data_IF_522419493226
#
_entry.id   IF_522419493226
#
_cell.length_a   1.000
_cell.length_b   1.000
_cell.length_c   1.000
_cell.angle_alpha   90.00
_cell.angle_beta   90.00
_cell.angle_gamma   90.00
#
_symmetry.space_group_name_H-M   'P 1'
#
loop_
_entity.id
_entity.type
_entity.pdbx_description
1 polymer ?
#
# COMPACT_ATOMS: atom_id res chain seq x y z
N UNK A 1 -10.20 -7.97 0.74
CA UNK A 1 -9.77 -6.80 -0.65
C UNK A 1 -9.30 -8.13 -1.57
N UNK A 2 -9.24 -7.05 -2.29
CA UNK A 2 -9.69 -8.06 -4.13
C UNK A 2 -8.07 -7.00 -4.71
N UNK A 3 -7.36 -5.86 -4.59
CA UNK A 3 -6.59 -5.43 -4.76
C UNK A 3 -5.98 -4.19 -4.78
N UNK A 4 -4.93 -3.40 -4.93
CA UNK A 4 -4.50 -2.61 -4.23
C UNK A 4 -3.45 -1.76 -5.80
N UNK A 5 -3.91 -0.54 -6.19
CA UNK A 5 -3.47 0.68 -7.11
C UNK A 5 -2.70 1.30 -6.07
N UNK A 6 -1.62 1.51 -6.29
CA UNK A 6 -0.61 2.78 -5.83
C UNK A 6 -0.84 3.82 -6.46
N UNK A 7 0.14 5.11 -6.47
CA UNK A 7 0.47 5.99 -7.33
C UNK A 7 1.95 5.71 -7.98
N UNK A 8 2.67 5.00 -7.32
CA UNK A 8 3.78 3.76 -8.06
C UNK A 8 3.14 2.87 -8.92
N UNK A 9 2.33 2.55 -9.20
CA UNK A 9 1.63 1.31 -10.37
C UNK A 9 1.08 2.37 -11.34
N UNK A 10 0.12 3.24 -11.20
CA UNK A 10 -0.07 4.04 -12.00
C UNK A 10 0.72 4.82 -12.70
N UNK A 11 1.66 5.45 -12.03
CA UNK A 11 3.08 6.45 -12.59
C UNK A 11 4.09 5.09 -13.65
N UNK A 12 4.05 3.86 -13.22
CA UNK A 12 5.00 3.17 -14.20
C UNK A 12 4.16 2.89 -15.03
N UNK A 13 2.94 2.98 -15.18
CA UNK A 13 2.17 2.37 -16.50
C UNK A 13 1.76 3.35 -17.55
N UNK A 14 2.10 4.59 -16.91
CA UNK A 14 1.77 5.74 -17.67
C UNK A 14 3.10 6.04 -18.74
N UNK A 15 4.42 6.35 -17.73
CA UNK A 15 5.96 6.03 -18.10
C UNK A 15 6.13 5.06 -19.10
N UNK A 16 5.23 3.81 -18.78
CA UNK A 16 5.40 2.80 -19.86
C UNK A 16 4.77 3.39 -21.63
N UNK A 17 4.25 3.69 -21.76
CA UNK A 17 3.04 4.76 -22.82
C UNK A 17 1.88 3.66 -22.73
N UNK A 18 1.63 3.14 -21.60
CA UNK A 18 0.64 1.75 -21.69
C UNK A 18 -0.94 2.46 -22.39
N UNK A 19 -1.84 1.72 -22.69
CA UNK A 19 -3.36 2.77 -22.77
C UNK A 19 -3.96 2.74 -21.75
N UNK A 20 -4.25 3.98 -21.55
CA UNK A 20 -5.21 4.50 -19.74
C UNK A 20 -6.40 4.11 -19.55
N UNK A 21 -7.12 3.37 -20.27
CA UNK A 21 -8.48 3.25 -20.44
C UNK A 21 -8.70 1.35 -20.32
N UNK A 22 -7.05 1.29 -20.04
CA UNK A 22 -7.14 -0.21 -19.08
C UNK A 22 -7.88 -0.40 -17.98
N UNK A 23 -8.61 -1.85 -17.51
CA UNK A 23 -9.01 -2.10 -16.43
C UNK A 23 -8.18 -1.77 -15.34
N UNK A 24 -8.71 -1.28 -14.04
CA UNK A 24 -7.46 -1.30 -12.75
C UNK A 24 -7.23 -2.40 -12.51
N UNK A 25 -7.71 -3.56 -12.92
CA UNK A 25 -7.27 -4.99 -12.53
C UNK A 25 -5.88 -5.17 -13.16
N UNK A 26 -5.53 -4.76 -14.37
CA UNK A 26 -4.76 -5.17 -15.30
C UNK A 26 -3.49 -4.47 -14.58
N UNK A 27 -3.23 -3.38 -13.89
CA UNK A 27 -2.44 -2.90 -13.32
C UNK A 27 -2.29 -3.06 -11.88
N UNK A 28 -3.70 -3.59 -10.92
CA UNK A 28 -3.41 -3.62 -9.81
C UNK A 28 -2.19 -4.71 -8.75
N UNK A 29 -1.97 -4.89 -7.73
CA UNK A 29 -1.44 -5.67 -6.59
C UNK A 29 -2.83 -6.26 -6.21
N UNK A 30 -2.79 -7.80 -6.83
CA UNK A 30 -4.09 -8.40 -6.52
C UNK A 30 -4.22 -9.35 -4.57
N UNK A 31 -2.81 -9.20 -4.58
CA UNK A 31 -2.72 -9.85 -2.87
C UNK A 31 -1.46 -8.91 -2.15
N UNK A 32 -1.82 -7.57 -1.61
CA UNK A 32 -1.19 -6.60 -1.45
C UNK A 32 -0.90 -7.08 0.17
N UNK A 33 0.52 -6.89 0.90
CA UNK A 33 0.55 -6.60 1.99
C UNK A 33 -0.73 -5.55 2.88
N UNK A 34 -1.32 -6.05 3.62
CA UNK A 34 -1.84 -5.49 4.54
C UNK A 34 -1.55 -5.05 6.25
N UNK A 35 -2.15 -4.68 6.69
CA UNK A 35 -2.11 -4.88 8.20
C UNK A 35 -3.34 -4.60 9.05
N UNK A 36 -3.28 -5.03 10.28
CA UNK A 36 -4.53 -4.72 11.20
C UNK A 36 -4.63 -3.46 11.80
N UNK A 37 -5.79 -2.71 12.27
CA UNK A 37 -6.27 -1.83 12.87
C UNK A 37 -5.34 -1.67 14.16
N UNK A 38 -5.24 -2.93 14.86
CA UNK A 38 -4.44 -2.60 15.72
C UNK A 38 -3.17 -2.94 16.31
N UNK A 39 -2.49 -2.99 14.91
CA UNK A 39 -1.16 -2.83 15.11
C UNK A 39 -0.23 -1.95 15.35
N UNK A 40 0.69 -1.61 16.21
CA UNK A 40 1.43 -1.13 17.13
C UNK A 40 2.25 0.20 15.64
N UNK A 41 2.67 1.33 16.09
CA UNK A 41 2.92 2.31 15.17
C UNK A 41 4.36 1.77 14.80
N UNK A 42 5.13 1.53 15.81
CA UNK A 42 6.48 0.88 15.58
C UNK A 42 6.45 -0.48 14.63
N UNK A 43 5.30 -1.18 15.25
CA UNK A 43 5.24 -2.78 14.41
C UNK A 43 4.95 -2.23 12.71
N UNK A 44 4.44 -1.64 12.57
CA UNK A 44 3.89 -0.67 11.39
C UNK A 44 5.15 -0.56 10.45
N UNK A 45 5.87 0.26 11.11
CA UNK A 45 7.09 0.61 10.79
C UNK A 45 8.28 -0.51 10.05
N UNK A 46 8.51 -1.39 11.43
CA UNK A 46 9.19 -2.70 10.73
C UNK A 46 8.77 -3.38 9.71
N UNK A 47 7.28 -3.58 9.55
CA UNK A 47 6.41 -4.07 8.05
C UNK A 47 7.11 -3.21 7.32
N UNK A 48 7.01 -1.92 6.92
CA UNK A 48 7.63 -0.99 5.82
C UNK A 48 9.07 -1.40 5.59
N UNK A 49 10.05 -1.64 6.53
CA UNK A 49 11.31 -1.92 6.58
C UNK A 49 11.19 -3.73 5.55
N UNK A 50 11.00 -4.49 5.68
CA UNK A 50 11.17 -5.84 5.88
C UNK A 50 10.61 -6.21 4.54
N UNK A 51 9.49 -4.81 4.21
CA UNK A 51 8.69 -5.82 2.69
C UNK A 51 9.53 -6.20 1.60
N UNK A 52 9.70 -6.89 0.82
CA UNK A 52 10.81 -6.92 -0.33
C UNK A 52 10.75 -6.22 -1.03
N UNK A 53 9.41 -5.19 -1.76
CA UNK A 53 8.76 -4.36 -2.37
C UNK A 53 8.86 -2.74 -1.56
N UNK A 54 9.61 -2.06 -1.44
CA UNK A 54 9.49 -0.67 -1.04
C UNK A 54 8.15 -0.21 -1.49
N UNK A 55 7.11 0.15 -0.19
CA UNK A 55 5.75 0.86 -0.70
C UNK A 55 5.57 2.04 0.47
N UNK A 56 4.94 3.00 -0.23
CA UNK A 56 4.80 3.73 0.80
C UNK A 56 3.72 4.16 1.82
N UNK A 57 2.94 2.89 1.66
CA UNK A 57 1.25 3.08 1.98
C UNK A 57 1.29 1.37 2.01
N UNK A 58 0.49 1.43 3.77
CA UNK A 58 0.06 -0.23 3.69
C UNK A 58 -1.82 0.05 3.46
N UNK A 59 -2.57 -0.93 3.06
CA UNK A 59 -4.07 -1.14 3.66
C UNK A 59 -4.25 -1.56 4.56
N UNK A 60 -4.92 -1.10 5.55
CA UNK A 60 -5.02 -1.29 7.03
C UNK A 60 -6.75 -2.45 6.82
N UNK A 61 -6.75 -3.39 7.20
CA UNK A 61 -7.95 -4.49 6.27
C UNK A 61 -8.15 -5.45 7.80
N UNK A 62 -9.44 -5.63 8.65
CA UNK A 62 -10.10 -5.96 9.25
C UNK A 62 -11.07 -7.41 8.93
N UNK A 63 -11.23 -8.10 9.07
CA UNK A 63 -11.93 -9.41 8.70
C UNK A 63 -12.49 -9.50 7.50
N UNK A 64 -11.15 -9.06 6.41
CA UNK A 64 -11.39 -9.08 4.83
C UNK A 64 -12.43 -8.11 4.51
N UNK A 65 -12.42 -6.91 5.34
CA UNK A 65 -13.22 -5.54 5.26
C UNK A 65 -11.40 -4.64 4.90
N UNK A 66 -11.93 -3.44 4.32
CA UNK A 66 -10.87 -2.25 4.01
C UNK A 66 -11.31 -1.41 5.33
N UNK A 67 -10.52 -1.29 6.22
CA UNK A 67 -11.08 0.11 7.32
C UNK A 67 -10.48 1.11 7.33
N UNK A 68 -9.26 1.12 6.64
CA UNK A 68 -8.61 2.12 6.46
C UNK A 68 -7.10 2.22 5.35
N UNK A 69 -6.07 3.34 5.79
CA UNK A 69 -4.74 3.37 4.97
C UNK A 69 -3.61 3.85 5.98
N UNK A 70 -3.02 3.16 5.79
CA UNK A 70 -1.72 3.63 6.47
C UNK A 70 -0.49 3.91 6.07
N UNK A 71 -0.04 5.22 5.83
CA UNK A 71 0.87 6.08 5.47
C UNK A 71 2.49 6.41 5.85
N UNK A 72 3.50 5.79 5.49
CA UNK A 72 4.75 5.30 5.49
C UNK A 72 5.32 6.72 6.37
N UNK A 73 4.99 8.53 5.69
CA UNK A 73 5.04 9.46 5.33
C UNK A 73 4.96 9.95 7.22
N UNK A 74 3.70 9.14 7.85
CA UNK A 74 3.13 9.62 8.85
C UNK A 74 3.30 9.29 10.09
N UNK A 75 3.61 8.30 9.88
CA UNK A 75 4.66 7.14 10.44
C UNK A 75 5.92 8.06 11.19
N UNK A 76 6.32 8.38 9.82
CA UNK A 76 7.94 9.43 10.31
C UNK A 76 7.73 10.80 10.57
N UNK A 77 5.94 11.26 10.34
CA UNK A 77 5.96 12.75 10.70
C UNK A 77 5.86 12.65 12.00
N UNK A 78 5.10 11.42 12.63
CA UNK A 78 4.84 11.42 14.41
C UNK A 78 6.57 11.15 15.13
N UNK A 79 7.60 11.66 14.75
CA UNK A 79 8.60 11.08 15.15
C UNK A 79 8.89 9.27 15.67
N UNK A 80 8.47 8.46 14.84
CA UNK A 80 8.67 6.97 15.43
C UNK A 80 9.81 6.94 14.15
N UNK A 81 10.95 6.33 14.80
CA UNK A 81 12.16 6.37 14.23
C UNK A 81 13.18 5.14 14.97
#
# INVERSE_FOLDING_TARGET
LLGFVSDGDVRRHVVASRPLDMPAEAIMVREPTSVGPDLMAIEALEVFQNLPKKVGELPVVEEGTLVGLLMLKDLLRSGIL
#
